data_IF_270114561412
#
_entry.id   IF_270114561412
#
_cell.length_a   1.000
_cell.length_b   1.000
_cell.length_c   1.000
_cell.angle_alpha   90.00
_cell.angle_beta   90.00
_cell.angle_gamma   90.00
#
_symmetry.space_group_name_H-M   'P 1'
#
loop_
_entity.id
_entity.type
_entity.pdbx_description
1 polymer ?
#
# COMPACT_ATOMS: atom_id res chain seq x y z
N UNK A 1 9.94 -6.78 14.93
CA UNK A 1 9.34 -7.12 14.06
C UNK A 1 8.61 -8.70 15.22
N UNK A 2 9.44 -9.52 16.32
CA UNK A 2 8.49 -10.17 17.28
C UNK A 2 7.52 -9.94 17.90
N UNK A 3 7.26 -8.47 18.82
CA UNK A 3 6.51 -7.98 18.86
C UNK A 3 4.93 -8.12 17.89
N UNK A 4 4.88 -7.43 17.07
CA UNK A 4 4.01 -7.87 15.82
C UNK A 4 3.40 -9.10 15.47
N UNK A 5 4.47 -10.16 15.65
CA UNK A 5 4.17 -11.63 15.55
C UNK A 5 3.24 -12.04 16.63
N UNK A 6 3.66 -11.38 17.89
CA UNK A 6 2.95 -12.01 19.26
C UNK A 6 0.99 -10.91 19.43
N UNK A 7 1.46 -9.79 18.52
CA UNK A 7 -0.29 -9.22 18.09
C UNK A 7 -0.97 -9.58 17.61
N UNK A 8 -0.44 -10.75 16.29
CA UNK A 8 -1.20 -11.39 15.39
C UNK A 8 -1.26 -12.21 16.08
N UNK A 9 -0.83 -12.77 16.62
CA UNK A 9 -0.49 -14.37 16.97
C UNK A 9 -2.35 -14.57 18.21
N UNK A 10 -2.41 -13.05 19.15
CA UNK A 10 -3.02 -13.17 20.12
C UNK A 10 -4.66 -12.69 19.56
N UNK A 11 -4.60 -11.90 18.79
CA UNK A 11 -5.80 -10.90 17.97
C UNK A 11 -6.46 -11.63 17.05
N UNK A 12 -5.58 -12.96 16.28
CA UNK A 12 -6.28 -13.30 15.27
C UNK A 12 -7.00 -12.88 14.21
N UNK A 13 -6.47 -11.58 13.63
CA UNK A 13 -6.96 -10.61 12.81
C UNK A 13 -7.54 -10.89 11.67
N UNK A 14 -8.62 -10.53 11.30
CA UNK A 14 -9.06 -11.12 10.04
C UNK A 14 -8.48 -10.65 8.59
N UNK A 15 -8.36 -9.60 9.18
CA UNK A 15 -7.74 -8.71 7.88
C UNK A 15 -6.59 -8.11 8.06
N UNK A 16 -5.37 -8.17 7.66
CA UNK A 16 -4.31 -7.64 8.07
C UNK A 16 -3.89 -6.90 6.75
N UNK A 17 -3.51 -5.61 7.14
CA UNK A 17 -3.18 -4.65 5.98
C UNK A 17 -2.45 -3.82 6.23
N UNK A 18 -1.06 -4.04 5.34
CA UNK A 18 0.69 -3.04 5.25
C UNK A 18 -0.02 -1.55 4.93
N UNK A 19 0.24 -1.09 5.52
CA UNK A 19 0.45 0.73 4.94
C UNK A 19 1.62 0.72 4.54
N UNK A 20 1.81 1.47 2.82
CA UNK A 20 3.13 1.97 2.69
C UNK A 20 3.38 3.19 1.75
N UNK A 21 4.27 3.85 1.99
CA UNK A 21 4.73 5.32 1.10
C UNK A 21 5.02 5.32 -0.10
N UNK A 22 4.25 5.63 -1.10
CA UNK A 22 4.25 5.43 -2.45
C UNK A 22 5.96 6.34 -3.02
N UNK A 23 6.19 7.11 -2.27
CA UNK A 23 7.40 7.81 -2.62
C UNK A 23 8.43 6.72 -2.14
N UNK A 24 8.78 5.92 -1.62
CA UNK A 24 9.65 4.41 -1.56
C UNK A 24 10.05 3.55 -2.94
N UNK A 25 8.86 3.95 -3.83
CA UNK A 25 8.88 3.35 -5.20
C UNK A 25 9.07 1.77 -4.83
N UNK A 26 10.14 1.57 -5.43
CA UNK A 26 10.71 -0.01 -5.88
C UNK A 26 11.28 -0.48 -4.22
N UNK A 27 11.08 0.25 -3.52
CA UNK A 27 11.28 -0.70 -1.74
C UNK A 27 10.07 -1.05 -1.38
N UNK A 28 9.48 -0.28 -1.69
CA UNK A 28 7.76 -1.32 -1.11
C UNK A 28 7.87 -2.60 -1.13
N UNK A 29 8.40 -2.91 -2.44
CA UNK A 29 8.38 -4.93 -2.57
C UNK A 29 9.04 -5.44 -1.89
N UNK A 30 10.13 -4.78 -1.35
CA UNK A 30 10.89 -4.83 -0.31
C UNK A 30 10.26 -5.22 1.09
N UNK A 31 9.47 -4.10 1.66
CA UNK A 31 8.76 -4.48 2.85
C UNK A 31 7.68 -5.15 2.64
N UNK A 32 7.00 -5.11 1.45
CA UNK A 32 5.67 -5.90 1.64
C UNK A 32 6.26 -7.61 1.89
N UNK A 33 7.45 -8.10 1.18
CA UNK A 33 8.10 -8.77 1.43
C UNK A 33 8.72 -9.41 2.76
N UNK A 34 8.78 -8.70 3.50
CA UNK A 34 9.36 -8.90 4.47
C UNK A 34 8.38 -9.31 5.75
N UNK A 35 7.61 -7.87 5.77
CA UNK A 35 6.35 -8.10 6.59
C UNK A 35 5.57 -9.09 6.13
N UNK A 36 5.39 -10.10 4.54
CA UNK A 36 4.27 -11.27 4.64
C UNK A 36 5.59 -12.03 5.22
N UNK A 37 6.63 -12.12 5.05
CA UNK A 37 7.14 -13.33 5.62
C UNK A 37 7.37 -13.55 7.17
N UNK A 38 6.86 -12.25 7.72
CA UNK A 38 6.97 -12.82 9.20
C UNK A 38 5.44 -12.54 9.80
N UNK A 39 4.43 -12.09 9.48
CA UNK A 39 3.04 -11.72 9.78
C UNK A 39 2.01 -12.08 9.01
N UNK A 40 2.61 -12.09 7.40
CA UNK A 40 1.29 -12.62 7.00
C UNK A 40 0.52 -11.12 6.56
N UNK A 41 0.58 -10.86 5.34
CA UNK A 41 -0.06 -9.38 4.83
C UNK A 41 -1.41 -9.87 3.75
N UNK A 42 -2.67 -9.59 4.11
CA UNK A 42 -3.52 -9.69 2.98
C UNK A 42 -4.07 -8.60 2.22
N UNK A 43 -3.90 -7.46 2.04
CA UNK A 43 -3.99 -6.24 1.76
C UNK A 43 -3.12 -5.38 1.61
N UNK A 44 -2.91 -3.76 1.04
CA UNK A 44 -2.13 -2.62 1.23
C UNK A 44 -2.62 -1.36 1.02
N UNK A 45 -2.46 -0.16 1.60
CA UNK A 45 -2.93 0.69 1.34
C UNK A 45 -1.72 1.85 0.72
N UNK A 46 -1.65 2.37 0.07
CA UNK A 46 -1.03 3.03 -0.32
C UNK A 46 -0.87 4.41 -0.29
N UNK A 47 0.47 5.18 0.92
CA UNK A 47 -0.23 6.41 0.68
C UNK A 47 0.84 7.00 0.30
N UNK A 48 0.83 9.10 0.37
CA UNK A 48 1.60 9.73 -0.04
C UNK A 48 1.35 9.98 -1.56
N UNK A 49 0.82 9.63 -2.34
CA UNK A 49 0.78 9.73 -3.60
C UNK A 49 0.86 10.84 -4.12
N UNK A 50 0.51 12.14 -3.56
CA UNK A 50 0.40 13.59 -3.56
C UNK A 50 2.12 14.01 -3.83
N UNK A 51 2.88 13.22 -3.18
CA UNK A 51 4.29 13.33 -3.28
C UNK A 51 5.42 12.38 -4.10
N UNK A 52 4.33 11.99 -5.24
CA UNK A 52 5.28 11.26 -6.24
C UNK A 52 5.29 12.15 -7.46
N UNK A 53 5.89 12.56 -8.08
CA UNK A 53 6.77 13.53 -9.21
C UNK A 53 5.91 12.98 -10.13
N UNK A 54 5.65 11.10 -10.44
CA UNK A 54 5.54 10.85 -11.81
C UNK A 54 4.30 9.70 -11.64
N UNK A 55 3.05 9.77 -12.01
CA UNK A 55 2.24 9.07 -11.92
C UNK A 55 2.71 7.20 -12.66
N UNK A 56 3.77 7.38 -13.20
CA UNK A 56 3.97 5.92 -13.53
C UNK A 56 5.14 5.38 -12.66
N UNK A 57 6.09 6.24 -11.10
CA UNK A 57 6.04 5.34 -10.17
C UNK A 57 4.84 5.13 -9.67
N UNK A 58 3.73 5.90 -9.48
CA UNK A 58 2.51 5.05 -8.67
C UNK A 58 2.04 3.96 -8.73
N UNK A 59 1.99 3.78 -10.52
CA UNK A 59 1.44 2.33 -11.35
C UNK A 59 2.56 0.99 -10.93
N UNK A 60 4.16 1.82 -10.97
CA UNK A 60 5.15 0.96 -10.65
C UNK A 60 4.75 0.14 -9.09
N UNK A 61 4.82 0.74 -8.00
CA UNK A 61 4.37 0.71 -6.92
C UNK A 61 3.06 -0.06 -6.63
N UNK A 62 2.14 0.44 -7.17
CA UNK A 62 0.83 -0.52 -7.54
C UNK A 62 0.65 -2.05 -7.82
N UNK A 63 1.31 -2.24 -9.32
CA UNK A 63 2.01 -3.57 -10.12
C UNK A 63 2.61 -4.43 -9.56
N UNK A 64 3.42 -3.35 -8.68
CA UNK A 64 4.89 -4.23 -7.70
C UNK A 64 4.33 -4.97 -6.56
N UNK A 65 3.48 -4.19 -5.80
CA UNK A 65 2.99 -5.14 -4.53
C UNK A 65 2.09 -5.99 -5.08
N UNK A 66 2.20 -7.54 -4.27
CA UNK A 66 1.61 -8.94 -4.86
C UNK A 66 0.20 -9.06 -4.61
N UNK A 67 -0.42 -7.90 -3.58
CA UNK A 67 -1.38 -8.17 -2.52
C UNK A 67 -2.74 -6.95 -3.09
N UNK A 68 -3.69 -7.41 -3.07
CA UNK A 68 -4.15 -6.40 -2.91
C UNK A 68 -4.34 -4.74 -2.45
N UNK A 69 -4.90 -3.92 -3.40
CA UNK A 69 -4.76 -2.07 -2.69
C UNK A 69 -6.19 -2.40 -2.59
N UNK A 70 -6.29 -1.74 -1.15
CA UNK A 70 -7.54 -1.44 -0.50
C UNK A 70 -8.01 0.43 -0.66
N UNK A 71 -6.94 1.19 -0.68
CA UNK A 71 -7.00 2.86 -0.37
C UNK A 71 -5.86 3.25 -1.15
N UNK A 72 -5.96 4.38 -1.67
CA UNK A 72 -5.08 5.26 -2.24
C UNK A 72 -4.91 6.42 -1.26
N UNK A 73 -4.05 7.15 -0.49
CA UNK A 73 -3.94 8.39 -0.06
C UNK A 73 -3.36 9.22 -1.34
N UNK A 74 -4.16 10.38 -0.97
CA UNK A 74 -3.66 11.35 -1.85
C UNK A 74 -3.76 12.78 -1.55
N UNK A 75 -2.97 12.95 -0.12
CA UNK A 75 -3.09 14.24 0.17
C UNK A 75 -2.92 14.01 1.92
N UNK A 76 -3.29 15.10 2.80
CA UNK A 76 -2.65 15.12 4.06
C UNK A 76 -4.52 14.89 4.99
N UNK A 77 -5.44 15.25 3.93
CA UNK A 77 -6.73 15.51 4.98
C UNK A 77 -7.64 14.28 5.14
N UNK A 78 -8.61 13.81 5.96
CA UNK A 78 -8.73 12.82 6.07
C UNK A 78 -10.39 12.48 4.69
N UNK A 79 -9.99 13.70 3.94
CA UNK A 79 -10.64 12.86 2.57
C UNK A 79 -9.73 12.81 1.72
N UNK A 80 -8.85 12.52 1.77
CA UNK A 80 -7.76 12.83 0.56
C UNK A 80 -7.56 10.66 0.62
N UNK A 81 -8.69 9.93 1.37
CA UNK A 81 -8.02 8.20 0.91
C UNK A 81 -9.39 8.17 0.35
N UNK A 82 -8.77 7.52 -0.80
CA UNK A 82 -10.20 7.01 -1.94
C UNK A 82 -9.61 5.75 -2.06
N UNK A 83 -10.63 5.01 -2.36
CA UNK A 83 -10.63 3.24 -2.96
C UNK A 83 -9.77 3.29 -3.88
N UNK A 84 -9.05 1.76 -4.25
CA UNK A 84 -8.46 1.60 -5.19
C UNK A 84 -9.69 1.48 -6.19
N UNK A 85 -9.05 1.86 -7.82
CA UNK A 85 -10.34 1.89 -9.02
C UNK A 85 -8.66 2.06 -9.66
N UNK A 86 -8.35 0.49 -10.52
CA UNK A 86 -7.51 0.56 -11.63
C UNK A 86 -8.08 1.71 -12.89
N UNK A 87 -8.85 2.20 -13.18
CA UNK A 87 -9.67 2.83 -13.97
C UNK A 87 -9.29 4.18 -13.77
N UNK A 88 -9.37 4.80 -12.79
CA UNK A 88 -9.54 6.16 -12.10
C UNK A 88 -7.76 6.31 -11.96
N UNK A 89 -7.41 5.23 -11.35
CA UNK A 89 -5.32 5.18 -11.59
C UNK A 89 -5.00 5.83 -12.76
N UNK A 90 -5.75 4.82 -14.39
CA UNK A 90 -5.20 4.97 -15.50
C UNK A 90 -5.80 6.72 -15.96
N UNK A 91 -6.96 7.19 -15.53
CA UNK A 91 -7.47 8.08 -15.53
C UNK A 91 -6.41 9.32 -15.06
N UNK A 92 -5.69 9.19 -14.25
CA UNK A 92 -4.99 10.43 -13.72
C UNK A 92 -3.08 9.96 -14.12
N UNK A 93 -2.87 8.97 -14.63
CA UNK A 93 -2.06 8.63 -15.54
C UNK A 93 -1.63 9.02 -16.73
N UNK A 94 -2.63 9.05 -17.89
CA UNK A 94 -2.60 9.39 -19.19
C UNK A 94 -3.91 10.27 -19.56
N UNK A 95 -3.41 11.60 -20.07
CA UNK A 95 -4.24 12.61 -19.71
C UNK A 95 -5.19 12.08 -21.22
#
# INVERSE_FOLDING_TARGET
MDELRKIVRVIEPDLKVLVVDAVLGEDVINQCREFDSKVGIDAVIVTKLDAVDTPAAVLSVAVSVRKPILYLGTGQNINDLMPYDPEKLLGILIP
#
